data_IF_814820120553
#
_entry.id   IF_814820120553
#
_cell.length_a   1.000
_cell.length_b   1.000
_cell.length_c   1.000
_cell.angle_alpha   90.00
_cell.angle_beta   90.00
_cell.angle_gamma   90.00
#
_symmetry.space_group_name_H-M   'P 1'
#
loop_
_entity.id
_entity.type
_entity.pdbx_description
1 polymer ?
#
# COMPACT_ATOMS: atom_id res chain seq x y z
N UNK A 1 30.00 -2.56 18.50
CA UNK A 1 28.16 -1.45 19.23
C UNK A 1 28.34 -1.46 20.51
N UNK A 2 28.82 -0.12 20.90
CA UNK A 2 27.92 0.62 22.37
C UNK A 2 26.62 1.21 22.62
N UNK A 3 25.40 0.91 23.12
CA UNK A 3 24.24 1.45 22.99
C UNK A 3 23.67 2.11 21.68
N UNK A 4 24.77 1.19 21.02
CA UNK A 4 23.63 1.32 19.19
C UNK A 4 24.38 2.01 18.61
N UNK A 5 25.82 2.74 18.77
CA UNK A 5 27.17 3.51 18.45
C UNK A 5 27.99 1.96 17.38
N UNK A 6 28.10 2.71 16.20
CA UNK A 6 29.12 2.01 16.04
C UNK A 6 30.74 2.01 16.25
N UNK A 7 31.53 1.90 17.11
CA UNK A 7 32.69 1.92 17.39
C UNK A 7 34.21 1.71 16.63
N UNK A 8 34.23 0.93 15.64
CA UNK A 8 34.70 0.11 14.15
C UNK A 8 33.53 -0.45 13.30
N UNK A 9 33.97 -0.34 12.51
CA UNK A 9 33.84 -1.27 11.43
C UNK A 9 35.25 -1.31 10.07
N UNK A 10 35.75 -2.57 9.68
CA UNK A 10 36.62 -2.80 9.06
C UNK A 10 38.06 -1.98 9.83
N UNK A 11 38.33 -1.04 9.19
CA UNK A 11 39.69 -0.54 9.60
C UNK A 11 39.38 0.78 10.34
N UNK A 12 38.26 1.24 10.33
CA UNK A 12 37.52 2.79 10.20
C UNK A 12 37.18 2.40 11.98
N UNK A 13 37.26 3.49 12.69
CA UNK A 13 37.27 4.06 13.67
C UNK A 13 35.97 5.11 14.11
N UNK A 14 35.40 5.12 15.28
CA UNK A 14 34.03 6.44 15.41
C UNK A 14 34.19 7.04 16.46
N UNK A 15 34.01 7.82 16.82
CA UNK A 15 33.60 8.95 17.95
C UNK A 15 32.79 9.79 17.96
N UNK A 16 31.67 9.64 19.00
CA UNK A 16 30.46 10.06 19.23
C UNK A 16 30.36 10.78 20.57
N UNK A 17 29.62 12.16 20.38
CA UNK A 17 29.45 13.20 21.66
C UNK A 17 28.41 12.37 22.48
N UNK A 18 28.30 13.29 23.68
CA UNK A 18 27.32 12.35 24.97
C UNK A 18 25.63 12.83 23.92
N UNK A 19 25.67 13.09 22.75
CA UNK A 19 24.32 13.00 22.26
C UNK A 19 24.00 12.07 21.80
N UNK A 20 25.06 11.43 21.27
CA UNK A 20 25.16 10.17 20.55
C UNK A 20 25.42 10.43 18.35
N UNK A 21 25.99 11.60 18.30
CA UNK A 21 26.01 12.41 16.86
C UNK A 21 27.91 11.80 16.84
N UNK A 22 27.56 11.27 15.47
CA UNK A 22 28.92 11.16 14.80
C UNK A 22 30.22 12.34 14.92
N UNK A 23 31.18 12.37 15.61
CA UNK A 23 32.33 13.84 15.44
C UNK A 23 33.40 13.25 15.44
N UNK A 24 33.66 12.13 14.86
CA UNK A 24 35.13 11.86 14.37
C UNK A 24 35.05 10.36 13.72
N UNK A 25 35.37 10.08 12.40
CA UNK A 25 35.70 8.79 11.81
C UNK A 25 37.15 9.43 11.60
N UNK A 26 37.75 7.91 11.68
CA UNK A 26 39.19 7.32 11.74
C UNK A 26 40.02 5.96 10.69
N UNK A 27 40.71 6.14 10.19
CA UNK A 27 41.30 5.40 8.95
C UNK A 27 42.33 5.46 8.91
N UNK A 28 43.23 4.82 9.75
CA UNK A 28 44.88 5.44 10.34
C UNK A 28 44.71 6.96 10.72
N UNK A 29 45.76 7.38 10.28
CA UNK A 29 46.36 8.74 10.22
C UNK A 29 45.08 9.77 9.53
N UNK A 30 44.05 8.81 8.61
CA UNK A 30 43.26 9.90 7.81
C UNK A 30 41.94 10.06 9.15
N UNK A 31 41.88 11.50 8.98
CA UNK A 31 40.37 11.76 10.24
C UNK A 31 39.64 13.02 9.59
N UNK A 32 38.50 12.22 9.66
CA UNK A 32 37.65 13.09 9.58
C UNK A 32 36.53 14.31 10.78
N UNK A 33 36.31 15.04 10.97
CA UNK A 33 35.84 15.71 12.50
C UNK A 33 34.68 16.50 11.63
N UNK A 34 33.21 15.68 12.69
CA UNK A 34 32.13 16.66 12.17
C UNK A 34 31.54 17.70 13.07
N UNK A 35 30.78 18.64 12.80
CA UNK A 35 30.41 19.74 13.61
C UNK A 35 28.89 19.97 13.24
N UNK A 36 28.18 20.12 14.59
CA UNK A 36 26.73 20.25 14.37
C UNK A 36 26.23 21.34 15.36
N UNK A 37 24.98 21.74 15.09
CA UNK A 37 24.80 22.77 15.92
C UNK A 37 24.00 22.66 17.31
N UNK A 38 22.78 23.14 17.72
CA UNK A 38 22.54 22.72 19.39
C UNK A 38 21.24 22.25 18.92
N UNK A 39 20.58 22.01 17.74
CA UNK A 39 20.30 21.40 16.61
C UNK A 39 20.55 19.76 16.76
N UNK A 40 21.48 19.36 16.68
CA UNK A 40 21.99 18.22 16.03
C UNK A 40 21.69 17.88 14.68
N UNK A 41 22.05 19.14 13.90
CA UNK A 41 22.17 19.38 12.42
C UNK A 41 23.64 19.23 12.08
N UNK A 42 24.10 18.51 11.64
CA UNK A 42 25.69 18.73 10.47
C UNK A 42 25.56 19.95 9.91
N UNK A 43 26.44 20.71 10.49
CA UNK A 43 26.62 22.37 10.16
C UNK A 43 28.22 22.33 9.13
N UNK A 44 28.81 21.40 9.42
CA UNK A 44 29.80 21.17 8.41
C UNK A 44 30.90 19.98 9.04
N UNK A 45 32.22 19.77 8.40
CA UNK A 45 33.19 18.87 8.51
C UNK A 45 34.38 19.20 7.91
N UNK A 46 35.37 18.88 8.42
CA UNK A 46 37.13 18.64 8.07
C UNK A 46 37.66 17.72 7.85
N UNK A 47 37.39 17.97 6.36
CA UNK A 47 38.23 16.21 5.38
C UNK A 47 39.43 15.82 6.19
N UNK A 48 40.03 14.83 5.83
CA UNK A 48 41.90 14.58 6.12
C UNK A 48 42.72 15.03 5.71
N UNK A 49 42.41 16.01 4.32
CA UNK A 49 43.39 16.50 3.67
C UNK A 49 43.34 18.21 4.16
N UNK A 50 42.56 18.42 5.37
CA UNK A 50 42.31 19.85 5.97
C UNK A 50 41.17 20.38 5.24
N UNK A 51 40.51 20.17 4.18
CA UNK A 51 39.62 20.63 3.42
C UNK A 51 38.22 20.87 4.59
N UNK A 52 37.53 22.31 4.62
CA UNK A 52 36.63 22.63 5.15
C UNK A 52 35.27 22.66 4.24
N UNK A 53 34.80 21.64 5.13
CA UNK A 53 32.91 22.02 4.39
C UNK A 53 31.90 22.96 5.30
N UNK A 54 30.76 23.36 5.08
CA UNK A 54 29.61 24.44 5.65
C UNK A 54 28.14 24.02 5.19
N UNK A 55 27.56 23.89 6.02
CA UNK A 55 26.10 23.27 5.48
C UNK A 55 25.45 24.29 6.45
N UNK A 56 24.43 25.07 5.59
CA UNK A 56 23.07 26.24 6.15
C UNK A 56 22.06 25.53 6.57
N UNK A 57 20.61 26.19 7.13
CA UNK A 57 19.73 25.38 7.42
C UNK A 57 18.53 26.53 7.07
N UNK A 58 17.36 26.48 7.03
CA UNK A 58 16.25 27.62 7.15
C UNK A 58 15.72 27.19 8.90
N UNK A 59 14.41 27.64 9.27
CA UNK A 59 14.01 27.31 10.78
C UNK A 59 13.13 26.42 10.65
N UNK A 60 12.66 25.68 8.89
CA UNK A 60 12.25 24.11 9.10
C UNK A 60 13.22 23.07 9.17
N UNK A 61 14.84 23.34 9.13
CA UNK A 61 15.57 22.40 9.48
C UNK A 61 16.07 22.22 7.84
N UNK A 62 15.47 22.77 6.78
CA UNK A 62 16.15 22.06 5.56
C UNK A 62 17.29 22.83 5.09
N UNK A 63 18.04 22.34 4.83
CA UNK A 63 19.45 22.80 4.10
C UNK A 63 19.57 23.46 2.82
N UNK A 64 19.31 24.90 3.08
CA UNK A 64 19.74 25.86 1.78
C UNK A 64 20.48 26.31 1.39
N UNK A 65 22.27 25.57 1.73
CA UNK A 65 23.53 26.10 1.43
C UNK A 65 24.25 24.86 1.54
N UNK A 66 25.43 24.48 1.20
CA UNK A 66 26.77 24.03 1.18
C UNK A 66 27.66 24.47 0.68
N UNK A 67 28.84 25.07 1.30
CA UNK A 67 30.18 25.97 0.97
C UNK A 67 31.25 24.67 1.22
N UNK A 68 32.34 24.39 0.36
CA UNK A 68 33.01 23.50 -0.27
C UNK A 68 34.05 24.70 -0.65
N UNK A 69 35.34 24.74 0.18
CA UNK A 69 36.46 25.61 -0.61
C UNK A 69 35.80 27.10 -0.82
N UNK A 70 35.13 27.91 -0.38
CA UNK A 70 34.66 28.93 -0.73
C UNK A 70 33.39 28.73 -1.85
N UNK A 71 33.05 27.71 -2.70
CA UNK A 71 32.06 27.38 -3.68
C UNK A 71 30.78 27.32 -3.12
N UNK A 72 30.06 28.16 -3.24
CA UNK A 72 28.81 27.95 -2.59
C UNK A 72 27.65 27.92 -3.55
N UNK A 73 26.65 26.38 -2.83
CA UNK A 73 25.55 25.74 -3.79
C UNK A 73 24.54 26.48 -2.56
N UNK A 74 23.25 26.77 -3.40
CA UNK A 74 22.12 27.40 -2.47
C UNK A 74 21.02 25.48 -3.18
N UNK A 75 20.28 26.06 -2.25
CA UNK A 75 18.98 24.87 -2.54
C UNK A 75 17.78 25.24 -2.27
N UNK A 76 16.97 24.80 -2.97
CA UNK A 76 15.75 25.43 -3.17
C UNK A 76 14.42 24.32 -2.98
N UNK A 77 13.43 24.68 -2.00
CA UNK A 77 12.65 23.85 -1.55
C UNK A 77 11.17 23.94 -1.84
N UNK A 78 10.79 22.83 -1.65
CA UNK A 78 8.92 22.98 -2.02
C UNK A 78 8.59 22.16 -0.89
N UNK A 79 7.61 22.44 0.30
CA UNK A 79 7.41 21.51 1.49
C UNK A 79 8.99 20.66 2.12
N UNK A 80 8.82 19.45 1.91
CA UNK A 80 9.81 18.64 2.15
C UNK A 80 10.92 18.18 0.72
N UNK A 81 10.52 18.27 -0.41
CA UNK A 81 11.22 18.39 -2.13
C UNK A 81 12.69 19.07 -1.79
N UNK A 82 13.25 18.81 -2.37
CA UNK A 82 14.57 19.65 -2.95
C UNK A 82 13.97 19.76 -4.22
N UNK A 83 13.83 20.96 -4.97
CA UNK A 83 13.43 21.38 -6.51
C UNK A 83 14.50 21.44 -6.77
N UNK A 84 15.58 22.27 -6.26
CA UNK A 84 16.38 23.03 -6.86
C UNK A 84 18.06 23.21 -6.63
N UNK A 85 18.74 22.98 -7.42
CA UNK A 85 20.12 23.49 -6.83
C UNK A 85 20.65 24.53 -7.52
N UNK A 86 21.57 25.91 -6.92
CA UNK A 86 22.11 26.73 -7.66
C UNK A 86 23.64 27.45 -7.15
N UNK A 87 24.25 27.17 -7.91
CA UNK A 87 25.62 28.02 -8.17
C UNK A 87 26.23 28.73 -8.93
N UNK A 88 27.07 29.04 -9.14
CA UNK A 88 27.65 29.98 -9.98
C UNK A 88 27.78 29.48 -11.20
N UNK A 89 28.21 28.41 -11.21
CA UNK A 89 28.37 27.21 -12.80
C UNK A 89 27.03 26.40 -12.85
N UNK A 90 26.29 26.20 -11.90
CA UNK A 90 25.72 25.24 -12.17
C UNK A 90 24.22 25.64 -11.50
N UNK A 91 23.05 24.96 -12.37
CA UNK A 91 21.75 25.17 -12.45
C UNK A 91 20.85 24.04 -12.55
N UNK A 92 20.59 23.19 -11.41
CA UNK A 92 19.80 22.18 -11.53
C UNK A 92 18.14 22.23 -11.61
N UNK A 93 16.95 21.79 -11.88
CA UNK A 93 15.70 21.76 -10.80
C UNK A 93 15.63 20.00 -11.11
N UNK A 94 14.77 19.64 -9.89
CA UNK A 94 14.38 18.34 -10.24
C UNK A 94 12.52 18.32 -10.07
N UNK A 95 11.72 17.34 -10.98
CA UNK A 95 10.38 17.14 -10.78
C UNK A 95 10.26 15.41 -10.31
N UNK A 96 9.26 15.21 -9.74
CA UNK A 96 8.73 14.51 -9.06
C UNK A 96 7.23 14.09 -9.26
N UNK A 97 7.35 12.41 -9.67
CA UNK A 97 6.16 12.24 -9.11
C UNK A 97 5.14 12.92 -8.12
N UNK A 98 3.74 13.27 -8.58
CA UNK A 98 3.03 14.12 -7.31
C UNK A 98 3.07 13.00 -6.19
N UNK A 99 2.66 13.76 -5.16
CA UNK A 99 2.41 13.13 -3.81
C UNK A 99 3.31 12.66 -3.59
N UNK A 100 4.58 12.00 -4.31
CA UNK A 100 5.94 11.06 -3.72
C UNK A 100 7.05 11.79 -3.67
N UNK A 101 8.17 10.86 -3.20
CA UNK A 101 9.97 11.40 -3.36
C UNK A 101 10.53 10.59 -4.49
N UNK A 102 9.71 10.21 -5.21
CA UNK A 102 9.91 9.83 -6.66
C UNK A 102 10.44 10.33 -7.28
N UNK A 103 11.83 11.01 -8.45
CA UNK A 103 12.28 11.35 -9.42
C UNK A 103 12.02 11.31 -10.39
N UNK A 104 10.84 12.15 -11.19
CA UNK A 104 10.51 12.02 -12.74
C UNK A 104 11.89 12.37 -13.73
N UNK A 105 11.74 13.85 -13.74
CA UNK A 105 12.94 14.70 -14.36
C UNK A 105 13.90 15.39 -13.65
N UNK A 106 15.15 15.44 -14.16
CA UNK A 106 16.35 16.79 -14.20
C UNK A 106 16.46 17.36 -15.25
N UNK A 107 16.00 18.81 -14.90
CA UNK A 107 16.82 19.75 -15.70
C UNK A 107 17.75 20.42 -15.38
N UNK A 108 18.61 20.19 -16.41
CA UNK A 108 20.24 21.08 -16.11
C UNK A 108 19.98 21.96 -16.58
N UNK A 109 20.48 23.26 -16.37
CA UNK A 109 20.46 24.48 -16.89
C UNK A 109 19.99 25.56 -16.51
N UNK A 110 20.05 26.69 -17.04
CA UNK A 110 19.24 28.04 -16.04
C UNK A 110 18.50 28.75 -17.65
N UNK A 111 17.00 28.43 -16.75
CA UNK A 111 16.05 29.20 -17.44
C UNK A 111 15.58 28.60 -18.51
N UNK A 112 14.33 28.62 -18.64
CA UNK A 112 12.86 27.90 -19.69
C UNK A 112 13.72 27.49 -20.74
N UNK A 113 14.90 27.94 -21.73
CA UNK A 113 15.24 27.97 -22.95
C UNK A 113 16.20 27.02 -22.74
N UNK A 114 17.12 27.04 -21.79
CA UNK A 114 18.46 26.85 -21.86
C UNK A 114 18.66 25.34 -20.96
N UNK A 115 17.49 24.70 -20.43
CA UNK A 115 17.21 23.85 -19.41
C UNK A 115 17.19 22.43 -19.89
N UNK A 116 18.10 21.71 -20.31
CA UNK A 116 17.75 20.45 -20.85
C UNK A 116 17.08 19.40 -20.33
N UNK A 117 16.28 18.42 -20.42
CA UNK A 117 15.67 17.65 -19.94
C UNK A 117 16.36 15.92 -19.97
N UNK A 118 16.63 15.90 -18.76
CA UNK A 118 16.32 14.03 -18.87
C UNK A 118 15.69 13.75 -18.40
N UNK A 119 15.38 12.19 -17.78
CA UNK A 119 14.59 11.19 -17.16
C UNK A 119 15.30 10.46 -16.82
N UNK A 120 14.51 10.26 -15.39
CA UNK A 120 14.95 9.15 -14.59
C UNK A 120 14.06 7.94 -14.93
N UNK A 121 15.10 6.62 -14.79
CA UNK A 121 14.33 5.26 -14.94
C UNK A 121 15.01 4.36 -13.40
N UNK A 122 13.77 4.34 -12.84
CA UNK A 122 13.60 3.86 -11.37
C UNK A 122 13.69 2.60 -11.03
N UNK A 123 14.25 1.88 -9.82
CA UNK A 123 13.99 0.52 -9.17
C UNK A 123 12.48 0.47 -8.78
N UNK A 124 12.16 -0.29 -8.49
CA UNK A 124 10.86 -0.42 -7.50
C UNK A 124 10.88 0.18 -6.11
N UNK A 125 11.81 0.86 -5.61
CA UNK A 125 12.01 1.39 -4.65
C UNK A 125 11.38 3.02 -4.64
N UNK A 126 11.75 3.54 -6.04
CA UNK A 126 11.95 4.56 -6.35
C UNK A 126 13.58 5.71 -6.57
N UNK A 127 14.49 4.33 -6.23
CA UNK A 127 16.08 5.16 -6.92
C UNK A 127 16.27 5.19 -7.91
N UNK A 128 16.73 5.89 -8.24
CA UNK A 128 17.95 6.24 -10.07
C UNK A 128 18.26 4.92 -9.79
N UNK A 129 18.54 4.79 -11.20
CA UNK A 129 19.10 3.38 -11.39
C UNK A 129 19.99 3.95 -13.21
N UNK A 130 18.88 4.31 -13.50
CA UNK A 130 19.93 5.09 -15.23
C UNK A 130 18.62 6.31 -15.29
N UNK A 131 19.29 7.19 -16.30
CA UNK A 131 19.27 9.08 -16.79
C UNK A 131 19.24 8.65 -18.52
N UNK A 132 18.33 9.31 -18.72
CA UNK A 132 18.23 8.88 -20.63
C UNK A 132 18.05 10.42 -20.74
N UNK A 133 18.46 10.73 -22.10
CA UNK A 133 18.60 11.98 -22.77
C UNK A 133 17.04 12.16 -23.43
N UNK A 134 16.82 13.65 -24.14
CA UNK A 134 15.77 13.67 -24.69
C UNK A 134 15.30 12.58 -26.27
N UNK A 135 16.47 12.19 -26.50
CA UNK A 135 17.29 11.29 -27.71
C UNK A 135 16.60 9.48 -26.88
N UNK A 136 16.56 9.65 -26.18
CA UNK A 136 16.34 8.08 -25.20
C UNK A 136 17.77 7.69 -25.05
N UNK A 137 18.97 8.02 -24.88
CA UNK A 137 20.15 7.75 -24.78
C UNK A 137 20.77 7.71 -23.83
N UNK A 138 20.89 6.72 -22.83
CA UNK A 138 21.87 6.45 -21.56
C UNK A 138 22.88 7.78 -21.40
N UNK A 139 22.60 8.08 -20.49
CA UNK A 139 23.79 9.89 -20.40
C UNK A 139 24.54 9.34 -18.49
N UNK A 140 23.57 8.16 -17.78
CA UNK A 140 24.15 8.31 -16.85
C UNK A 140 23.62 6.51 -16.30
N UNK A 141 24.31 6.00 -15.45
CA UNK A 141 24.00 4.33 -15.08
C UNK A 141 25.09 4.33 -13.75
N UNK A 142 23.97 4.01 -12.53
CA UNK A 142 24.31 3.61 -11.81
C UNK A 142 23.89 1.87 -10.73
N UNK A 143 24.86 0.91 -10.10
CA UNK A 143 24.48 0.10 -9.87
C UNK A 143 24.67 0.69 -7.90
N UNK A 144 23.69 -0.44 -7.36
CA UNK A 144 23.68 0.01 -5.68
C UNK A 144 24.08 -1.48 -4.93
N UNK A 145 24.35 -1.04 -4.00
CA UNK A 145 24.48 -2.41 -2.69
C UNK A 145 23.13 -1.93 -2.30
N UNK A 146 22.44 -3.19 -1.47
CA UNK A 146 21.02 -3.21 -0.85
C UNK A 146 20.80 -2.24 -0.01
N UNK A 147 22.14 -1.13 0.64
CA UNK A 147 22.24 -0.21 1.51
C UNK A 147 22.21 1.02 0.87
N UNK A 148 22.40 1.49 -0.54
CA UNK A 148 22.77 2.77 -1.83
C UNK A 148 23.87 2.92 -1.43
N UNK A 149 24.67 2.33 -1.19
CA UNK A 149 26.10 2.32 -1.93
C UNK A 149 26.44 2.25 -3.33
N UNK A 150 27.08 3.01 -3.96
CA UNK A 150 27.18 2.82 -5.29
C UNK A 150 28.67 2.10 -5.45
N UNK A 151 27.55 0.77 -5.80
CA UNK A 151 28.99 -0.14 -6.65
C UNK A 151 29.65 -0.28 -7.92
N UNK A 152 28.77 0.31 -8.67
CA UNK A 152 28.80 0.59 -10.07
C UNK A 152 28.34 2.40 -10.60
N UNK A 153 28.99 3.03 -11.70
CA UNK A 153 28.93 4.60 -12.34
C UNK A 153 29.36 3.90 -13.87
N UNK A 154 28.26 4.23 -14.43
CA UNK A 154 28.53 4.74 -16.42
C UNK A 154 28.30 5.96 -16.28
N UNK A 155 29.18 6.77 -17.23
CA UNK A 155 28.37 7.73 -18.01
C UNK A 155 28.13 7.50 -19.87
N UNK A 156 27.38 7.87 -20.24
CA UNK A 156 26.92 8.12 -21.47
C UNK A 156 28.84 8.87 -22.13
N UNK A 157 28.84 8.95 -23.91
CA UNK A 157 29.59 9.33 -24.69
C UNK A 157 29.53 10.94 -24.27
N UNK A 158 28.94 11.50 -23.97
CA UNK A 158 28.42 12.71 -23.82
C UNK A 158 29.03 13.59 -22.86
N UNK A 159 28.73 14.76 -22.65
CA UNK A 159 28.80 15.27 -21.22
C UNK A 159 28.87 14.99 -19.92
N UNK A 160 29.48 14.56 -18.78
CA UNK A 160 29.27 13.98 -18.03
C UNK A 160 28.54 14.42 -17.03
N UNK A 161 26.79 13.98 -17.31
CA UNK A 161 26.07 14.39 -16.07
C UNK A 161 25.77 13.65 -14.96
N UNK A 162 26.76 14.75 -13.67
CA UNK A 162 26.28 13.96 -12.53
C UNK A 162 24.50 13.78 -11.74
N UNK A 163 24.26 13.20 -11.08
CA UNK A 163 23.36 13.37 -10.52
C UNK A 163 22.88 13.00 -9.56
N UNK A 164 22.90 14.07 -8.21
CA UNK A 164 22.57 13.74 -6.33
C UNK A 164 21.80 12.46 -6.38
N UNK A 165 20.61 12.64 -6.53
CA UNK A 165 19.37 12.00 -5.68
C UNK A 165 19.95 10.50 -5.67
N UNK A 166 19.56 9.61 -4.13
CA UNK A 166 19.63 8.26 -4.11
C UNK A 166 18.42 8.27 -3.88
N UNK A 167 18.24 7.23 -2.94
CA UNK A 167 17.09 6.73 -2.50
C UNK A 167 16.08 7.89 -2.09
N UNK A 168 14.64 7.57 -2.12
CA UNK A 168 13.76 8.84 -1.66
C UNK A 168 14.47 9.52 -0.82
N UNK A 169 14.07 10.87 -0.83
CA UNK A 169 14.37 11.83 0.00
C UNK A 169 16.20 12.02 -0.20
N UNK A 170 16.80 11.60 -0.41
CA UNK A 170 18.34 11.80 -0.29
C UNK A 170 19.29 12.51 -1.40
N UNK A 171 19.93 13.31 -0.48
CA UNK A 171 20.91 13.73 -1.93
C UNK A 171 22.10 13.28 -1.27
N UNK A 172 23.12 13.37 -2.53
CA UNK A 172 24.73 12.95 -2.13
C UNK A 172 25.35 14.09 -2.28
N UNK A 173 26.48 14.12 -0.78
CA UNK A 173 27.18 14.57 -1.25
C UNK A 173 28.51 14.21 -1.31
N UNK A 174 29.38 14.55 -2.52
CA UNK A 174 30.35 13.46 -3.10
C UNK A 174 31.58 14.09 -2.13
N UNK A 175 31.62 15.51 -1.29
CA UNK A 175 32.71 15.78 -0.74
C UNK A 175 32.50 15.30 0.61
N UNK A 176 31.69 14.56 1.08
CA UNK A 176 31.94 13.44 2.59
C UNK A 176 31.63 12.10 2.14
N UNK A 177 31.09 11.39 1.03
CA UNK A 177 30.15 10.49 0.41
C UNK A 177 28.92 10.07 1.54
N UNK A 178 28.32 11.08 2.37
CA UNK A 178 27.37 11.14 2.79
C UNK A 178 26.00 11.23 1.84
N UNK A 179 25.38 10.73 2.27
CA UNK A 179 23.49 11.22 2.25
C UNK A 179 22.88 12.29 2.69
N UNK A 180 22.82 13.59 2.46
CA UNK A 180 22.04 14.41 3.30
C UNK A 180 20.59 13.74 3.37
N UNK A 181 19.50 13.00 3.62
CA UNK A 181 17.83 12.99 4.42
C UNK A 181 17.19 13.53 4.81
N UNK A 182 16.78 14.72 4.67
CA UNK A 182 15.93 15.83 5.26
C UNK A 182 16.37 16.37 6.90
N UNK A 183 16.28 15.31 7.86
CA UNK A 183 16.44 15.52 8.92
C UNK A 183 17.80 14.97 9.54
N UNK A 184 18.45 13.59 8.76
CA UNK A 184 19.76 13.09 9.16
C UNK A 184 20.51 12.78 7.90
N UNK A 185 21.60 12.74 8.11
CA UNK A 185 22.52 12.46 7.17
C UNK A 185 23.14 10.97 7.34
N UNK A 186 23.05 9.60 6.50
CA UNK A 186 22.51 8.71 6.02
C UNK A 186 23.98 8.14 5.44
N UNK A 187 25.00 7.10 5.90
CA UNK A 187 26.10 7.14 5.72
C UNK A 187 25.83 5.21 4.96
N UNK A 188 26.14 5.27 3.64
CA UNK A 188 25.37 4.15 2.88
C UNK A 188 26.65 2.91 3.26
N UNK A 189 27.75 3.27 3.13
CA UNK A 189 28.77 1.82 3.50
C UNK A 189 28.73 1.58 4.77
N UNK A 190 28.22 2.13 6.02
CA UNK A 190 27.98 1.71 7.29
C UNK A 190 26.47 1.07 7.13
N UNK A 191 25.60 1.73 6.20
CA UNK A 191 24.06 1.27 6.47
C UNK A 191 22.96 1.68 7.52
N UNK A 192 23.61 3.40 7.92
CA UNK A 192 23.34 3.68 9.30
C UNK A 192 23.36 5.12 9.11
N UNK A 193 22.18 5.63 10.10
CA UNK A 193 22.56 7.27 10.23
C UNK A 193 23.53 7.93 11.32
N UNK A 194 24.25 8.89 11.41
CA UNK A 194 25.20 9.48 11.83
C UNK A 194 24.70 9.86 13.28
N UNK A 195 23.51 10.44 13.40
CA UNK A 195 23.10 11.09 14.76
C UNK A 195 21.75 10.26 15.18
N UNK A 196 21.63 10.27 15.83
CA UNK A 196 20.14 9.14 16.78
C UNK A 196 18.63 9.80 16.08
N UNK A 197 17.89 9.63 15.91
CA UNK A 197 16.31 10.00 15.28
C UNK A 197 16.12 10.63 16.11
N UNK A 198 15.61 11.93 15.80
CA UNK A 198 15.02 13.11 16.42
C UNK A 198 13.58 13.00 17.08
N UNK A 199 13.31 11.80 16.49
CA UNK A 199 11.50 11.11 17.10
C UNK A 199 12.12 10.47 18.35
N UNK A 200 13.02 10.27 18.70
CA UNK A 200 13.35 9.11 19.56
C UNK A 200 13.07 7.74 19.55
N UNK A 201 12.58 7.35 20.50
CA UNK A 201 11.84 5.94 20.77
C UNK A 201 10.93 5.91 19.44
N UNK A 202 10.44 7.05 19.16
CA UNK A 202 8.95 6.73 18.20
C UNK A 202 9.54 5.97 16.80
N UNK A 203 10.46 6.68 16.07
CA UNK A 203 11.76 6.02 15.33
C UNK A 203 11.86 4.58 15.60
N UNK A 204 12.08 3.71 16.71
CA UNK A 204 11.85 2.45 17.42
C UNK A 204 13.54 2.57 17.75
N UNK A 205 13.30 1.35 18.15
CA UNK A 205 14.70 1.15 19.46
C UNK A 205 16.33 1.04 19.24
N UNK A 206 16.48 1.05 17.65
CA UNK A 206 17.39 1.29 17.20
C UNK A 206 17.65 2.99 16.46
N UNK A 207 18.23 4.13 17.32
CA UNK A 207 17.64 5.43 16.38
C UNK A 207 18.78 5.52 15.74
N UNK A 208 19.85 4.58 14.74
CA UNK A 208 20.82 4.50 14.09
C UNK A 208 20.62 4.27 12.65
N UNK A 209 19.45 3.37 12.74
CA UNK A 209 18.62 2.62 11.86
C UNK A 209 18.26 3.25 10.83
N UNK A 210 18.47 3.15 9.29
CA UNK A 210 17.96 3.27 7.98
C UNK A 210 16.33 3.08 8.26
N UNK A 211 16.46 1.78 7.63
CA UNK A 211 14.81 1.02 7.81
C UNK A 211 14.87 -0.65 8.29
N UNK A 212 13.82 -1.25 8.34
CA UNK A 212 14.08 -2.35 8.86
C UNK A 212 14.45 -3.34 7.80
N UNK A 213 14.24 -2.89 6.48
CA UNK A 213 14.52 -3.53 5.35
C UNK A 213 14.84 -2.93 3.97
N UNK A 214 15.51 -2.13 4.04
CA UNK A 214 16.31 -1.68 2.60
C UNK A 214 15.85 -2.06 1.36
N UNK A 215 15.57 -3.47 0.85
CA UNK A 215 15.28 -4.00 -0.19
C UNK A 215 13.56 -3.66 -0.52
N UNK A 216 12.45 -3.25 0.80
CA UNK A 216 11.32 -3.18 0.54
C UNK A 216 10.99 -2.11 0.77
N UNK A 217 11.56 -1.18 1.64
CA UNK A 217 11.22 0.43 2.57
C UNK A 217 12.16 1.36 2.52
N UNK A 218 11.67 2.49 2.44
CA UNK A 218 12.15 3.95 2.75
C UNK A 218 12.24 4.94 3.44
N UNK A 219 12.71 5.68 3.74
CA UNK A 219 12.90 6.61 4.72
C UNK A 219 13.07 7.94 4.44
N UNK A 220 12.05 8.61 3.35
CA UNK A 220 12.26 9.70 2.94
C UNK A 220 12.56 10.71 3.46
N UNK A 221 12.10 10.90 5.02
CA UNK A 221 12.54 11.97 6.19
C UNK A 221 13.71 12.45 6.91
N UNK A 222 13.86 11.02 6.40
CA UNK A 222 15.28 10.63 7.87
C UNK A 222 14.68 10.55 9.17
N UNK A 223 13.47 10.18 9.75
CA UNK A 223 12.69 10.72 10.97
C UNK A 223 12.08 9.02 11.23
N UNK A 224 11.81 7.73 10.43
CA UNK A 224 11.36 6.64 10.77
C UNK A 224 11.21 5.92 9.81
N UNK A 225 11.78 4.66 8.95
CA UNK A 225 11.57 4.30 7.75
C UNK A 225 10.56 3.14 7.54
N UNK A 226 9.88 2.97 8.44
CA UNK A 226 7.93 2.81 8.58
C UNK A 226 7.49 2.82 7.14
N UNK A 227 8.34 3.10 5.93
CA UNK A 227 7.27 3.39 4.80
C UNK A 227 7.50 2.36 3.34
N UNK A 228 6.55 1.64 3.40
CA UNK A 228 7.05 0.27 2.60
C UNK A 228 6.78 1.03 0.78
N UNK A 229 8.13 0.42 0.33
CA UNK A 229 8.85 1.09 -1.10
C UNK A 229 8.06 0.78 -2.13
N UNK A 230 6.63 0.23 -2.23
CA UNK A 230 5.83 -0.26 -2.89
C UNK A 230 4.59 -0.22 -3.16
N UNK A 231 3.99 0.10 -4.00
CA UNK A 231 2.20 -0.13 -4.76
C UNK A 231 1.08 0.43 -3.38
N UNK A 232 1.72 0.82 -2.47
CA UNK A 232 0.34 1.69 -1.54
C UNK A 232 0.94 2.94 -1.58
N UNK A 233 0.18 3.96 -1.30
CA UNK A 233 0.14 5.37 -0.72
C UNK A 233 0.78 5.28 0.72
N UNK A 234 1.70 5.17 0.72
CA UNK A 234 2.24 5.01 1.63
C UNK A 234 3.56 6.23 2.90
N UNK A 235 3.88 6.65 1.27
CA UNK A 235 5.40 7.76 1.85
C UNK A 235 4.51 8.98 0.68
N UNK A 236 3.53 9.41 1.27
CA UNK A 236 2.74 10.97 0.87
C UNK A 236 3.96 11.83 1.34
N UNK A 237 4.21 12.49 0.47
CA UNK A 237 4.95 14.09 0.63
C UNK A 237 4.20 14.66 1.34
N UNK A 238 4.57 15.34 2.49
CA UNK A 238 3.28 16.70 2.85
C UNK A 238 3.13 17.58 2.37
N UNK A 239 1.95 17.83 1.41
CA UNK A 239 1.86 18.54 0.70
C UNK A 239 1.24 19.65 1.76
N UNK A 240 1.98 20.79 1.48
CA UNK A 240 1.65 21.89 2.17
C UNK A 240 0.40 22.14 3.29
N UNK A 241 1.04 22.43 4.63
CA UNK A 241 0.48 23.18 5.75
C UNK A 241 -0.57 22.63 6.44
N UNK A 242 -1.26 21.21 5.92
CA UNK A 242 -2.60 20.56 6.84
C UNK A 242 -1.72 19.35 7.53
N UNK A 243 -0.78 20.26 8.58
CA UNK A 243 -0.16 18.42 9.63
C UNK A 243 0.22 18.99 10.84
N UNK A 244 0.46 20.48 11.13
CA UNK A 244 0.45 20.31 12.38
C UNK A 244 -0.68 20.25 13.61
N UNK A 245 -0.46 19.22 13.98
CA UNK A 245 -1.01 18.51 15.22
C UNK A 245 -0.51 19.10 16.34
N UNK A 246 -0.99 20.58 17.04
CA UNK A 246 -0.18 20.80 18.71
C UNK A 246 -1.30 19.41 19.24
N UNK A 247 0.32 18.57 19.94
CA UNK A 247 -0.44 17.50 21.25
C UNK A 247 -1.66 18.13 22.37
N UNK A 248 -2.85 18.25 21.77
CA UNK A 248 -3.91 19.01 23.10
C UNK A 248 -4.24 17.22 23.45
N UNK A 249 -3.33 17.51 24.68
CA UNK A 249 -3.95 16.04 25.38
C UNK A 249 -4.82 15.44 25.89
N UNK A 250 -5.45 14.76 24.78
CA UNK A 250 -6.38 13.73 24.91
C UNK A 250 -6.20 12.48 24.31
N UNK A 251 -6.59 11.82 25.95
CA UNK A 251 -6.23 10.38 25.60
C UNK A 251 -6.37 9.72 23.83
N UNK A 252 -5.86 9.37 23.38
CA UNK A 252 -5.90 8.19 21.92
C UNK A 252 -6.86 7.54 21.80
N UNK A 253 -8.35 7.77 21.31
CA UNK A 253 -9.62 7.18 21.22
C UNK A 253 -9.04 5.21 21.19
N UNK A 254 -9.55 4.40 21.84
CA UNK A 254 -9.77 2.42 21.44
C UNK A 254 -9.22 2.59 20.52
N UNK A 255 -8.20 2.39 19.43
CA UNK A 255 -8.55 1.81 18.71
C UNK A 255 -8.72 -0.08 18.44
N UNK A 256 -9.58 -0.24 17.65
CA UNK A 256 -10.03 -1.40 17.37
C UNK A 256 -9.04 -2.54 16.94
N UNK A 257 -9.01 -3.52 18.05
CA UNK A 257 -8.29 -4.98 18.07
C UNK A 257 -8.22 -5.32 16.62
N UNK A 258 -7.46 -6.14 16.20
CA UNK A 258 -7.56 -6.62 14.89
C UNK A 258 -8.51 -7.73 14.94
N UNK A 259 -9.03 -8.00 15.94
CA UNK A 259 -10.30 -8.67 15.99
C UNK A 259 -11.72 -8.32 15.59
N UNK A 260 -11.79 -7.39 16.46
CA UNK A 260 -12.90 -6.09 16.04
C UNK A 260 -12.58 -5.51 14.82
N UNK A 261 -11.51 -5.04 14.30
CA UNK A 261 -11.47 -5.02 12.62
C UNK A 261 -11.98 -5.61 11.93
N UNK A 262 -11.72 -7.32 12.17
CA UNK A 262 -12.34 -8.13 10.82
C UNK A 262 -13.94 -8.36 11.17
N UNK A 263 -14.64 -8.53 12.54
CA UNK A 263 -15.61 -8.30 12.72
C UNK A 263 -16.50 -7.30 12.03
N UNK A 264 -15.93 -6.17 11.80
CA UNK A 264 -16.48 -5.06 11.69
C UNK A 264 -16.53 -5.51 9.93
N UNK A 265 -15.06 -5.42 9.05
CA UNK A 265 -15.50 -5.98 7.94
C UNK A 265 -16.38 -7.26 7.75
N UNK A 266 -16.57 -8.11 8.30
CA UNK A 266 -17.60 -8.97 7.74
C UNK A 266 -19.03 -8.64 8.05
N UNK A 267 -19.18 -7.81 9.37
CA UNK A 267 -20.39 -7.14 9.30
C UNK A 267 -20.38 -6.44 7.56
N UNK A 268 -19.55 -5.26 7.31
CA UNK A 268 -20.25 -4.80 6.24
C UNK A 268 -20.05 -5.74 5.04
N UNK A 269 -19.50 -6.55 5.22
CA UNK A 269 -19.64 -7.67 3.44
C UNK A 269 -21.07 -7.96 3.32
N UNK A 270 -21.00 -8.42 4.66
CA UNK A 270 -22.70 -9.12 4.76
C UNK A 270 -23.48 -7.90 4.66
N UNK A 271 -23.69 -6.86 5.23
CA UNK A 271 -24.36 -5.65 4.55
C UNK A 271 -24.63 -5.47 3.23
N UNK A 272 -23.61 -5.22 2.86
CA UNK A 272 -23.34 -4.64 1.13
C UNK A 272 -24.08 -6.59 0.26
N UNK A 273 -23.42 -7.50 0.77
CA UNK A 273 -24.17 -8.44 -0.09
C UNK A 273 -25.43 -8.27 -0.03
N UNK A 274 -26.66 -8.14 1.02
CA UNK A 274 -28.02 -7.95 1.26
C UNK A 274 -28.01 -7.07 0.25
N UNK A 275 -27.45 -5.57 0.18
CA UNK A 275 -27.85 -4.96 -0.83
C UNK A 275 -27.77 -4.96 -2.21
N UNK A 276 -26.76 -5.62 -2.50
CA UNK A 276 -27.16 -6.47 -3.72
C UNK A 276 -27.42 -7.16 -4.35
N UNK A 277 -27.79 -8.03 -3.19
CA UNK A 277 -29.23 -8.89 -3.61
C UNK A 277 -30.60 -8.59 -3.61
N UNK A 278 -30.84 -7.83 -2.80
CA UNK A 278 -32.39 -6.64 -2.98
C UNK A 278 -32.05 -5.74 -4.44
N UNK A 279 -30.74 -5.42 -4.81
CA UNK A 279 -30.88 -4.64 -6.11
C UNK A 279 -30.78 -5.72 -7.44
N UNK A 280 -30.65 -6.70 -7.15
CA UNK A 280 -31.23 -7.88 -8.32
C UNK A 280 -32.49 -8.35 -8.49
N UNK A 281 -33.11 -8.71 -6.69
CA UNK A 281 -34.10 -8.99 -6.92
C UNK A 281 -35.40 -7.75 -7.34
N UNK A 282 -35.03 -6.37 -7.35
CA UNK A 282 -35.82 -5.39 -7.67
C UNK A 282 -35.35 -5.75 -9.00
N UNK A 283 -34.06 -5.90 -9.56
CA UNK A 283 -34.02 -5.61 -11.26
C UNK A 283 -34.67 -6.13 -12.08
N UNK A 284 -34.85 -7.96 -11.67
CA UNK A 284 -35.21 -8.61 -12.21
C UNK A 284 -36.76 -9.46 -11.85
N UNK A 285 -37.27 -8.33 -10.92
CA UNK A 285 -38.67 -9.32 -10.05
C UNK A 285 -38.70 -10.74 -9.54
N UNK A 286 -37.52 -10.59 -8.56
CA UNK A 286 -37.28 -11.98 -8.52
C UNK A 286 -37.93 -12.18 -7.09
N UNK A 287 -38.15 -13.32 -6.58
CA UNK A 287 -38.80 -13.87 -5.31
C UNK A 287 -37.91 -14.84 -4.53
N UNK A 288 -36.43 -14.50 -4.92
CA UNK A 288 -35.48 -15.37 -4.29
C UNK A 288 -35.45 -15.23 -2.99
N UNK A 289 -35.37 -13.59 -2.66
CA UNK A 289 -35.21 -13.24 -1.15
C UNK A 289 -36.30 -13.56 0.13
N UNK A 290 -37.42 -13.74 -0.86
CA UNK A 290 -39.10 -14.03 0.13
C UNK A 290 -38.81 -15.50 0.51
N UNK A 291 -38.39 -16.39 -0.59
CA UNK A 291 -38.27 -17.76 -0.30
C UNK A 291 -36.91 -18.39 -0.14
N UNK A 292 -35.92 -17.58 0.06
CA UNK A 292 -34.74 -18.83 0.36
C UNK A 292 -33.53 -17.90 0.71
N UNK A 293 -33.76 -16.21 1.19
CA UNK A 293 -32.81 -15.79 1.73
C UNK A 293 -31.83 -16.27 3.21
N UNK A 294 -30.69 -15.84 4.18
CA UNK A 294 -30.09 -16.14 5.11
C UNK A 294 -31.56 -16.00 6.50
N UNK A 295 -32.73 -14.66 6.23
CA UNK A 295 -32.96 -14.29 6.99
C UNK A 295 -34.55 -15.11 7.34
N UNK A 296 -34.98 -15.82 7.07
CA UNK A 296 -36.43 -16.86 6.91
C UNK A 296 -35.80 -17.90 8.04
N UNK A 297 -37.26 -17.99 9.11
CA UNK A 297 -36.87 -18.65 10.29
C UNK A 297 -36.79 -20.31 9.86
N UNK A 298 -36.28 -20.83 10.75
CA UNK A 298 -36.07 -22.86 10.75
C UNK A 298 -37.77 -22.74 10.71
N UNK A 299 -38.44 -22.81 11.60
CA UNK A 299 -40.31 -22.36 12.17
C UNK A 299 -40.67 -21.99 10.38
N UNK A 300 -40.30 -21.10 9.34
CA UNK A 300 -41.05 -21.24 8.28
C UNK A 300 -40.32 -21.94 7.17
N UNK A 301 -39.13 -22.65 7.47
CA UNK A 301 -38.33 -23.57 5.93
C UNK A 301 -39.05 -24.98 6.82
N UNK A 302 -39.32 -25.37 7.97
CA UNK A 302 -40.15 -26.44 8.25
C UNK A 302 -41.81 -26.72 7.72
N UNK A 303 -42.33 -25.68 8.40
CA UNK A 303 -43.98 -25.30 8.08
C UNK A 303 -43.98 -25.37 6.24
N UNK A 304 -43.05 -24.81 5.69
CA UNK A 304 -43.32 -25.11 4.06
C UNK A 304 -43.07 -26.74 3.55
N UNK A 305 -42.48 -27.54 4.25
CA UNK A 305 -41.84 -28.90 4.11
C UNK A 305 -43.29 -29.66 4.48
N UNK A 306 -44.04 -29.47 5.21
CA UNK A 306 -45.21 -29.99 6.06
C UNK A 306 -46.18 -29.52 5.05
N UNK A 307 -46.79 -28.27 4.80
CA UNK A 307 -47.98 -28.04 3.92
C UNK A 307 -47.72 -27.31 3.10
N UNK A 308 -46.57 -26.80 2.57
CA UNK A 308 -46.17 -25.88 1.37
C UNK A 308 -46.44 -24.45 1.59
N UNK A 309 -46.47 -23.68 3.03
CA UNK A 309 -46.61 -22.47 3.43
C UNK A 309 -45.33 -21.62 2.64
N UNK A 310 -46.22 -20.20 2.15
CA UNK A 310 -45.45 -19.32 1.83
C UNK A 310 -44.56 -19.57 2.97
N UNK A 311 -42.52 -19.04 2.86
CA UNK A 311 -41.67 -18.52 4.36
C UNK A 311 -42.42 -17.48 4.67
N UNK A 312 -42.72 -16.04 3.38
CA UNK A 312 -42.61 -15.02 4.03
C UNK A 312 -44.18 -14.94 4.59
N UNK A 313 -44.95 -14.93 3.96
CA UNK A 313 -46.80 -14.50 4.22
C UNK A 313 -47.28 -15.79 5.00
N UNK A 314 -46.53 -16.97 4.99
CA UNK A 314 -47.03 -17.95 6.18
C UNK A 314 -48.66 -18.57 4.93
N UNK A 315 -49.10 -18.30 4.15
CA UNK A 315 -50.16 -18.73 3.59
C UNK A 315 -49.60 -20.04 3.07
N UNK A 316 -51.13 -20.77 3.38
CA UNK A 316 -50.71 -22.53 2.66
C UNK A 316 -52.08 -22.69 1.60
N UNK A 317 -51.10 -22.97 0.74
CA UNK A 317 -51.95 -23.50 -0.59
C UNK A 317 -53.53 -24.30 -0.52
N UNK A 318 -54.30 -24.40 -1.31
CA UNK A 318 -55.20 -25.41 -1.18
C UNK A 318 -54.84 -26.01 -2.59
N UNK A 319 -54.74 -27.65 -2.68
CA UNK A 319 -54.77 -28.10 -1.01
C UNK A 319 -53.22 -28.00 -0.34
N UNK A 320 -52.95 -28.52 0.47
CA UNK A 320 -52.01 -28.33 1.28
C UNK A 320 -50.81 -29.47 1.07
N UNK A 321 -49.86 -29.28 0.84
CA UNK A 321 -48.89 -30.15 0.56
C UNK A 321 -47.65 -29.33 0.61
N UNK A 322 -46.91 -30.70 1.21
CA UNK A 322 -45.11 -30.31 1.73
C UNK A 322 -44.57 -29.83 0.64
N UNK A 323 -43.37 -29.14 0.68
CA UNK A 323 -42.74 -28.63 -0.93
C UNK A 323 -41.44 -28.80 -0.03
N UNK A 324 -40.84 -28.81 -0.79
CA UNK A 324 -39.08 -28.53 -0.55
C UNK A 324 -38.92 -26.91 0.05
N UNK A 325 -37.95 -27.05 0.98
CA UNK A 325 -37.91 -25.50 1.33
C UNK A 325 -36.24 -25.33 1.72
N UNK A 326 -35.26 -24.66 1.38
CA UNK A 326 -34.31 -24.28 1.72
C UNK A 326 -34.16 -23.07 1.72
N UNK A 327 -32.79 -22.61 2.19
CA UNK A 327 -32.76 -21.19 2.75
C UNK A 327 -30.31 -20.86 2.51
N UNK A 328 -30.13 -19.93 2.15
CA UNK A 328 -28.90 -19.46 1.93
C UNK A 328 -28.08 -19.30 3.72
N UNK A 329 -27.47 -19.93 3.30
CA UNK A 329 -26.37 -19.90 5.13
C UNK A 329 -25.96 -18.38 5.24
N UNK A 330 -25.99 -17.56 4.30
CA UNK A 330 -25.31 -16.13 4.86
C UNK A 330 -25.89 -15.17 3.33
N UNK A 331 -26.09 -13.84 3.62
CA UNK A 331 -25.90 -12.92 2.14
C UNK A 331 -25.04 -13.22 0.92
N UNK A 332 -23.84 -13.00 1.60
CA UNK A 332 -22.73 -13.34 0.85
C UNK A 332 -23.35 -14.46 -0.14
N UNK A 333 -23.13 -15.69 0.31
CA UNK A 333 -22.98 -17.00 -0.41
C UNK A 333 -24.68 -16.78 -1.30
N UNK A 334 -25.47 -16.14 -0.70
CA UNK A 334 -26.70 -16.10 -1.72
C UNK A 334 -25.91 -14.80 -2.99
N UNK A 335 -25.73 -13.83 -2.77
CA UNK A 335 -25.27 -12.91 -4.00
C UNK A 335 -23.90 -13.99 -4.50
N UNK A 336 -23.16 -14.64 -4.14
CA UNK A 336 -21.79 -15.76 -5.00
C UNK A 336 -22.81 -15.92 -5.80
N UNK A 337 -24.04 -17.22 -5.58
CA UNK A 337 -24.99 -17.62 -5.94
C UNK A 337 -25.07 -17.13 -7.54
N UNK A 338 -25.83 -15.77 -7.28
CA UNK A 338 -26.44 -14.86 -8.27
C UNK A 338 -25.34 -14.56 -9.03
N UNK A 339 -23.93 -14.38 -8.56
CA UNK A 339 -23.13 -13.69 -9.63
C UNK A 339 -22.61 -14.74 -10.31
N UNK A 340 -22.34 -15.91 -9.96
CA UNK A 340 -21.80 -17.21 -10.49
C UNK A 340 -22.85 -17.50 -11.56
N UNK A 341 -24.17 -17.27 -11.51
CA UNK A 341 -25.14 -17.91 -12.48
C UNK A 341 -24.98 -16.16 -13.73
N UNK A 342 -25.18 -15.23 -13.33
CA UNK A 342 -25.11 -14.32 -14.17
C UNK A 342 -23.85 -13.61 -15.12
N UNK A 343 -22.54 -14.13 -14.38
CA UNK A 343 -21.72 -13.37 -15.13
C UNK A 343 -20.68 -14.85 -16.19
N UNK A 344 -21.71 -15.63 -16.47
CA UNK A 344 -21.49 -17.15 -17.29
C UNK A 344 -20.85 -16.76 -18.90
N UNK A 345 -21.80 -16.03 -19.44
CA UNK A 345 -21.13 -15.28 -20.80
C UNK A 345 -20.04 -14.49 -20.62
N UNK A 346 -20.27 -13.54 -19.86
CA UNK A 346 -19.22 -12.60 -19.77
C UNK A 346 -17.64 -13.60 -19.88
N UNK A 347 -17.53 -14.73 -18.84
CA UNK A 347 -16.78 -15.79 -19.10
C UNK A 347 -16.57 -16.94 -20.27
N UNK A 348 -16.85 -16.37 -21.14
CA UNK A 348 -17.14 -16.99 -22.21
C UNK A 348 -17.73 -18.67 -22.13
N UNK A 349 -19.09 -18.70 -21.24
CA UNK A 349 -19.21 -20.31 -20.68
C UNK A 349 -20.72 -20.38 -21.00
N UNK A 350 -21.02 -21.53 -21.13
CA UNK A 350 -22.42 -21.41 -21.67
C UNK A 350 -23.25 -20.65 -20.66
N UNK A 351 -24.14 -19.90 -21.24
CA UNK A 351 -25.01 -18.86 -20.36
C UNK A 351 -25.89 -20.00 -19.11
N UNK A 352 -26.35 -21.12 -19.16
CA UNK A 352 -27.12 -21.95 -18.67
C UNK A 352 -26.10 -23.37 -18.58
N UNK A 353 -26.39 -24.40 -17.71
CA UNK A 353 -25.88 -25.31 -17.35
C UNK A 353 -27.13 -26.64 -17.67
N UNK A 354 -28.34 -25.99 -17.95
CA UNK A 354 -29.58 -27.04 -18.44
C UNK A 354 -30.79 -26.58 -18.28
N UNK A 355 -31.91 -27.39 -18.17
CA UNK A 355 -32.98 -27.26 -18.18
C UNK A 355 -34.05 -27.55 -17.00
N UNK A 356 -34.66 -27.06 -16.59
CA UNK A 356 -35.43 -27.62 -15.21
C UNK A 356 -36.77 -28.54 -15.94
N UNK A 357 -37.94 -29.33 -15.18
CA UNK A 357 -38.65 -29.75 -15.28
C UNK A 357 -39.87 -29.12 -16.52
N UNK A 358 -39.94 -27.88 -16.24
CA UNK A 358 -40.99 -26.71 -17.05
C UNK A 358 -40.04 -26.19 -17.80
N UNK A 359 -38.97 -26.55 -18.49
CA UNK A 359 -38.31 -26.57 -19.91
C UNK A 359 -37.47 -24.93 -19.65
N UNK A 360 -37.45 -24.41 -18.36
CA UNK A 360 -36.83 -23.48 -17.95
C UNK A 360 -35.46 -23.42 -17.80
N UNK A 361 -34.60 -22.33 -18.50
CA UNK A 361 -32.98 -22.25 -18.38
C UNK A 361 -32.88 -22.27 -16.96
N UNK A 362 -31.47 -22.82 -16.48
CA UNK A 362 -31.29 -23.12 -15.28
C UNK A 362 -29.74 -22.95 -15.31
N UNK A 363 -29.19 -22.65 -13.74
CA UNK A 363 -28.02 -22.72 -13.86
C UNK A 363 -27.49 -23.57 -12.53
N UNK A 364 -27.06 -24.90 -12.35
CA UNK A 364 -27.17 -25.62 -11.54
C UNK A 364 -25.24 -25.70 -11.41
N UNK A 365 -24.94 -25.37 -10.31
CA UNK A 365 -23.05 -25.45 -10.09
C UNK A 365 -23.04 -26.24 -8.30
N UNK A 366 -21.90 -26.68 -7.86
CA UNK A 366 -21.72 -26.79 -6.49
C UNK A 366 -21.20 -24.82 -6.38
N UNK A 367 -21.56 -25.47 -4.66
CA UNK A 367 -21.43 -23.93 -3.64
C UNK A 367 -21.00 -24.51 -2.57
N UNK A 368 -20.25 -25.25 -1.87
CA UNK A 368 -19.91 -25.77 -0.44
C UNK A 368 -20.49 -24.67 0.54
N UNK A 369 -20.94 -25.29 1.51
CA UNK A 369 -22.22 -24.16 2.35
C UNK A 369 -23.27 -23.40 2.01
N UNK A 370 -23.82 -23.47 0.64
CA UNK A 370 -24.45 -22.93 -0.33
C UNK A 370 -25.81 -22.58 0.83
N UNK A 371 -26.19 -23.55 1.76
CA UNK A 371 -27.25 -23.58 2.82
C UNK A 371 -27.80 -24.68 3.67
N UNK A 372 -29.21 -24.73 3.83
CA UNK A 372 -29.56 -25.75 4.37
C UNK A 372 -31.28 -25.62 4.30
N UNK A 373 -31.88 -26.61 4.48
CA UNK A 373 -33.16 -26.81 4.21
C UNK A 373 -33.86 -28.03 4.40
N UNK A 374 -35.29 -28.58 4.11
CA UNK A 374 -35.85 -29.53 4.76
C UNK A 374 -36.95 -30.25 3.34
N UNK A 375 -36.47 -31.88 3.44
CA UNK A 375 -37.49 -31.98 2.54
C UNK A 375 -39.07 -33.10 3.44
N UNK A 376 -40.01 -33.01 2.56
CA UNK A 376 -41.01 -33.63 2.80
C UNK A 376 -41.29 -34.79 3.40
N UNK A 377 -42.03 -35.19 4.46
CA UNK A 377 -41.42 -36.49 5.04
C UNK A 377 -42.64 -37.41 4.52
N UNK A 378 -42.94 -38.51 3.40
CA UNK A 378 -44.24 -38.60 3.24
C UNK A 378 -44.83 -39.72 4.40
N UNK A 379 -43.81 -40.41 5.07
CA UNK A 379 -44.27 -41.60 5.99
C UNK A 379 -44.78 -40.52 7.16
N UNK A 380 -44.23 -39.43 7.37
CA UNK A 380 -45.18 -38.93 8.82
C UNK A 380 -44.49 -37.03 8.46
N UNK A 381 -45.56 -36.67 7.90
CA UNK A 381 -46.02 -35.42 7.55
C UNK A 381 -45.85 -34.16 8.26
N UNK A 382 -45.36 -34.24 9.52
CA UNK A 382 -45.50 -33.13 10.69
C UNK A 382 -43.88 -32.92 11.10
N UNK A 383 -43.25 -34.29 10.61
CA UNK A 383 -41.63 -34.84 10.69
C UNK A 383 -40.85 -34.52 9.60
N UNK A 384 -40.46 -33.30 8.65
CA UNK A 384 -39.38 -33.35 7.67
C UNK A 384 -38.13 -33.49 7.93
N UNK A 385 -37.54 -34.21 6.75
CA UNK A 385 -36.45 -34.49 7.23
C UNK A 385 -35.39 -32.71 6.63
N UNK A 386 -34.32 -32.49 7.67
CA UNK A 386 -33.68 -31.49 7.70
C UNK A 386 -32.23 -32.04 6.74
N UNK A 387 -31.72 -31.13 5.89
CA UNK A 387 -30.15 -31.40 5.29
C UNK A 387 -29.42 -30.04 5.59
N UNK A 388 -28.70 -29.78 6.48
CA UNK A 388 -28.25 -29.35 6.89
C UNK A 388 -26.67 -28.66 6.14
N UNK A 389 -26.13 -29.46 4.92
CA UNK A 389 -24.96 -29.04 3.99
C UNK A 389 -25.69 -29.30 2.63
N UNK A 390 -26.79 -28.11 2.37
CA UNK A 390 -26.69 -28.08 0.71
C UNK A 390 -25.70 -27.66 -0.07
N UNK A 391 -24.89 -28.56 -1.03
CA UNK A 391 -23.51 -28.04 -1.18
C UNK A 391 -23.73 -27.32 -2.76
N UNK A 392 -24.64 -27.21 -3.50
CA UNK A 392 -24.91 -26.74 -4.89
C UNK A 392 -26.05 -25.63 -4.69
N UNK A 393 -26.09 -24.44 -5.74
CA UNK A 393 -27.37 -23.97 -6.10
C UNK A 393 -27.91 -24.13 -7.23
N UNK A 394 -29.24 -23.52 -7.38
CA UNK A 394 -29.48 -23.51 -8.47
C UNK A 394 -30.25 -22.24 -8.85
N UNK A 395 -29.91 -21.16 -9.95
CA UNK A 395 -30.74 -20.50 -10.77
C UNK A 395 -31.67 -20.43 -11.17
N UNK A 396 -33.11 -20.12 -11.53
CA UNK A 396 -33.71 -20.57 -12.54
C UNK A 396 -34.07 -19.12 -13.26
N UNK A 397 -34.18 -19.17 -14.50
CA UNK A 397 -34.52 -18.04 -15.70
C UNK A 397 -35.52 -18.18 -16.14
N UNK A 398 -36.50 -17.10 -16.64
CA UNK A 398 -37.93 -17.11 -17.31
C UNK A 398 -37.37 -17.83 -18.70
N UNK A 399 -38.28 -18.64 -19.36
CA UNK A 399 -37.93 -19.19 -20.83
C UNK A 399 -38.14 -18.59 -21.62
N UNK A 400 -39.23 -17.06 -21.82
CA UNK A 400 -39.43 -15.82 -22.69
C UNK A 400 -38.76 -15.08 -22.43
N UNK A 401 -37.82 -14.90 -21.64
CA UNK A 401 -36.29 -14.35 -21.20
C UNK A 401 -35.26 -14.54 -20.54
N UNK A 402 -34.30 -15.49 -21.49
CA UNK A 402 -33.12 -16.07 -20.95
C UNK A 402 -32.11 -15.47 -20.00
N UNK A 403 -32.17 -14.19 -19.88
CA UNK A 403 -31.38 -13.23 -19.32
C UNK A 403 -31.92 -13.13 -17.93
N UNK A 404 -33.21 -13.30 -17.42
CA UNK A 404 -34.14 -13.02 -16.65
C UNK A 404 -33.97 -13.98 -15.89
N UNK A 405 -33.39 -14.03 -14.37
CA UNK A 405 -33.53 -15.08 -13.43
C UNK A 405 -34.87 -14.43 -12.49
N UNK A 406 -35.59 -15.48 -12.56
CA UNK A 406 -37.03 -15.33 -11.57
C UNK A 406 -36.56 -15.67 -9.72
N UNK A 407 -35.92 -16.79 -9.29
CA UNK A 407 -35.51 -17.39 -8.31
C UNK A 407 -33.75 -18.11 -8.20
N UNK A 408 -33.50 -17.99 -7.43
CA UNK A 408 -32.62 -18.71 -6.49
C UNK A 408 -32.41 -19.30 -5.39
N UNK A 409 -31.81 -20.50 -5.29
CA UNK A 409 -32.14 -21.17 -4.04
C UNK A 409 -30.98 -22.42 -4.02
N UNK A 410 -30.32 -22.34 -2.43
CA UNK A 410 -29.51 -23.97 -2.24
C UNK A 410 -30.43 -25.38 -2.44
N UNK A 411 -29.55 -26.21 -3.11
CA UNK A 411 -29.87 -27.46 -3.80
C UNK A 411 -29.01 -28.40 -3.06
N UNK A 412 -29.64 -29.97 -3.30
CA UNK A 412 -28.65 -30.95 -3.30
C UNK A 412 -28.12 -31.00 -4.60
N UNK A 413 -27.05 -31.90 -4.95
CA UNK A 413 -26.38 -32.11 -6.30
C UNK A 413 -27.78 -33.24 -6.67
N UNK A 414 -27.80 -32.77 -8.47
CA UNK A 414 -28.97 -33.06 -8.78
C UNK A 414 -28.29 -34.10 -10.26
#
# INVERSE_FOLDING_TARGET
LKGNRLLRHADRHYDYDAYGNLIRERRGENVTEYRYDSQHRLTGFTAPDGRETSYRYDAFGRRIAKTIDGQTTQFFWQGDHLIAESSQTHYRSYLYEPGSFRPLALLDGKGPKHACPFYYHLDHLGTPQELTDYSGEIVWSAKYTAYGELSQLSHGGGEQLEQPLRFQGQYFDAESGLHYNRHRYYHPDTGRYLTPDPVKLAGGLNPYRYTPNPTGWVDPLGLSGNCPGGNKSGCSAPDDVVGVKVDDGEPTLPKLSSKQRRDRIDKLAEANARRRVVEYEKKYDMHTIKKHSSEISEQALKQRAINGADPHTGKVPKPAKGNLSSQFSNWRIHLSALNKAMSREQLGLSPHTGRDHNRDPVVRMELPGAGRGYRPNKKDSENPHLNESLNWFEVKFDKDDPARPYTAFPSEKK
#
